data_IF_301704973011
#
_entry.id   IF_301704973011
#
_cell.length_a   1.000
_cell.length_b   1.000
_cell.length_c   1.000
_cell.angle_alpha   90.00
_cell.angle_beta   90.00
_cell.angle_gamma   90.00
#
_symmetry.space_group_name_H-M   'P 1'
#
loop_
_entity.id
_entity.type
_entity.pdbx_description
1 polymer ?
#
# COMPACT_ATOMS: atom_id res chain seq x y z
N UNK A 1 -2.59 8.20 22.77
CA UNK A 1 -2.31 9.33 21.67
C UNK A 1 -3.58 10.30 21.45
N UNK A 2 -3.65 11.10 20.58
CA UNK A 2 -4.75 11.86 20.34
C UNK A 2 -5.71 11.28 19.17
N UNK A 3 -6.77 11.05 19.75
CA UNK A 3 -7.76 10.40 18.61
C UNK A 3 -7.72 11.10 17.27
N UNK A 4 -7.16 12.02 16.54
CA UNK A 4 -6.70 12.72 15.73
C UNK A 4 -5.77 11.91 14.80
N UNK A 5 -4.61 11.45 15.56
CA UNK A 5 -3.58 11.31 15.06
C UNK A 5 -3.92 9.55 14.51
N UNK A 6 -4.51 8.83 15.36
CA UNK A 6 -5.27 7.58 15.04
C UNK A 6 -6.55 7.46 13.29
N UNK A 7 -6.75 8.44 13.47
CA UNK A 7 -7.64 8.28 12.55
C UNK A 7 -7.18 9.16 11.00
N UNK A 8 -5.72 9.99 11.60
CA UNK A 8 -4.81 10.09 10.32
C UNK A 8 -4.39 8.71 9.65
N UNK A 9 -3.87 8.20 10.79
CA UNK A 9 -3.20 6.93 10.63
C UNK A 9 -3.94 5.84 9.89
N UNK A 10 -4.66 5.87 9.99
CA UNK A 10 -6.46 4.60 9.39
C UNK A 10 -6.49 5.26 7.91
N UNK A 11 -6.69 6.47 7.73
CA UNK A 11 -6.41 7.16 6.40
C UNK A 11 -5.35 6.73 5.57
N UNK A 12 -4.32 7.12 6.28
CA UNK A 12 -3.10 6.68 5.21
C UNK A 12 -2.91 5.17 4.96
N UNK A 13 -2.89 4.52 5.92
CA UNK A 13 -3.53 2.72 5.70
C UNK A 13 -4.48 2.58 4.90
N UNK A 14 -5.34 3.07 4.77
CA UNK A 14 -6.45 3.15 3.44
C UNK A 14 -5.74 3.04 2.17
N UNK A 15 -5.25 4.34 2.27
CA UNK A 15 -4.94 4.95 1.28
C UNK A 15 -3.85 4.27 0.25
N UNK A 16 -3.05 4.21 1.52
CA UNK A 16 -1.73 3.56 0.86
C UNK A 16 -1.91 1.76 0.04
N UNK A 17 -2.78 1.15 0.67
CA UNK A 17 -3.11 -0.17 0.15
C UNK A 17 -4.26 0.23 -1.18
N UNK A 18 -5.17 1.02 -0.91
CA UNK A 18 -5.35 1.66 -2.41
C UNK A 18 -4.45 1.52 -3.52
N UNK A 19 -3.24 2.81 -3.42
CA UNK A 19 -2.43 2.87 -4.11
C UNK A 19 -1.25 1.47 -4.67
N UNK A 20 -1.62 1.02 -4.17
CA UNK A 20 -0.47 -0.59 -3.87
C UNK A 20 -1.62 -1.43 -4.58
N UNK A 21 -3.09 -1.44 -4.87
CA UNK A 21 -3.86 -1.96 -5.54
C UNK A 21 -4.39 -1.38 -7.16
N UNK A 22 -4.19 -0.03 -7.21
CA UNK A 22 -3.91 0.46 -8.23
C UNK A 22 -2.72 -0.28 -9.06
N UNK A 23 -1.11 -0.27 -8.53
CA UNK A 23 -0.30 -0.56 -8.90
C UNK A 23 -0.27 -1.75 -9.95
N UNK A 24 -0.60 -2.82 -8.58
CA UNK A 24 -0.88 -4.10 -9.25
C UNK A 24 -1.88 -4.35 -10.65
N UNK A 25 -2.78 -3.33 -10.44
CA UNK A 25 -3.57 -3.93 -11.51
C UNK A 25 -3.08 -3.49 -12.54
N UNK A 26 -2.45 -2.32 -12.37
CA UNK A 26 -1.74 -1.82 -13.52
C UNK A 26 -0.32 -2.65 -14.05
N UNK A 27 0.34 -3.37 -13.18
CA UNK A 27 1.53 -3.94 -13.40
C UNK A 27 0.62 -5.55 -14.28
N UNK A 28 -0.05 -5.90 -13.79
CA UNK A 28 -1.09 -7.20 -14.35
C UNK A 28 -1.37 -7.04 -16.16
N UNK A 29 -2.40 -5.40 -16.49
CA UNK A 29 -2.14 -4.75 -17.30
C UNK A 29 -1.02 -5.06 -18.57
N UNK A 30 0.19 -4.57 -17.84
CA UNK A 30 1.48 -4.30 -18.70
C UNK A 30 1.68 -5.43 -18.84
N UNK A 31 1.28 -6.77 -18.23
CA UNK A 31 2.04 -8.17 -18.38
C UNK A 31 1.16 -8.58 -19.52
N UNK A 32 -0.23 -8.44 -19.09
CA UNK A 32 -1.46 -8.65 -20.24
C UNK A 32 -0.65 -8.41 -21.96
N UNK A 33 -0.31 -7.18 -22.04
CA UNK A 33 0.26 -6.68 -23.19
C UNK A 33 2.11 -6.68 -23.37
N UNK A 34 2.45 -7.91 -23.13
CA UNK A 34 3.82 -8.43 -23.14
C UNK A 34 5.14 -7.27 -22.63
N UNK A 35 4.46 -6.16 -22.16
CA UNK A 35 5.35 -4.84 -21.67
C UNK A 35 5.95 -5.17 -20.38
N UNK A 36 6.88 -5.88 -20.35
CA UNK A 36 7.48 -6.82 -18.99
C UNK A 36 8.08 -5.87 -18.42
N UNK A 37 8.52 -4.73 -19.17
CA UNK A 37 9.48 -3.51 -18.24
C UNK A 37 8.60 -2.61 -17.40
N UNK A 38 7.48 -2.28 -18.13
CA UNK A 38 6.51 -1.38 -17.21
C UNK A 38 5.81 -2.71 -16.26
N UNK A 39 5.36 -3.70 -16.56
CA UNK A 39 5.13 -4.69 -15.37
C UNK A 39 6.24 -4.79 -14.35
N UNK A 40 7.03 -5.10 -14.56
CA UNK A 40 8.39 -4.91 -13.34
C UNK A 40 8.49 -3.54 -12.76
N UNK A 41 8.58 -3.07 -13.06
CA UNK A 41 8.43 -1.45 -12.16
C UNK A 41 7.24 -1.15 -11.67
N UNK A 42 5.98 -1.39 -12.57
CA UNK A 42 4.24 -1.57 -11.48
C UNK A 42 4.98 -2.15 -10.40
N UNK A 43 5.00 -3.48 -9.98
CA UNK A 43 5.16 -4.34 -9.51
C UNK A 43 6.18 -4.19 -8.62
N UNK A 44 6.94 -3.97 -8.50
CA UNK A 44 8.24 -3.48 -7.77
C UNK A 44 7.55 -1.96 -6.55
N UNK A 45 6.84 -1.21 -7.14
CA UNK A 45 6.47 0.27 -6.26
C UNK A 45 5.32 0.01 -5.98
N UNK A 46 4.01 -1.37 -6.56
CA UNK A 46 3.22 -1.98 -5.62
C UNK A 46 3.58 -2.77 -3.93
N UNK A 47 4.91 -3.50 -4.25
CA UNK A 47 5.32 -3.88 -3.37
C UNK A 47 5.55 -3.14 -1.94
N UNK A 48 6.60 -1.97 -2.49
CA UNK A 48 7.52 -0.93 -1.26
C UNK A 48 5.79 0.05 -1.04
N UNK A 49 4.91 0.10 -1.47
CA UNK A 49 3.84 1.15 -1.05
C UNK A 49 2.96 -0.18 0.01
N UNK A 50 2.82 -1.59 -0.10
CA UNK A 50 2.31 -2.74 0.35
C UNK A 50 3.01 -2.76 1.43
N UNK A 51 4.56 -2.67 1.51
CA UNK A 51 5.37 -2.89 2.79
C UNK A 51 4.59 -1.87 3.75
N UNK A 52 5.04 -0.75 3.34
CA UNK A 52 4.79 0.63 4.27
C UNK A 52 3.13 0.84 4.46
N UNK A 53 1.97 0.04 3.70
CA UNK A 53 0.94 -0.14 4.39
C UNK A 53 1.08 -1.36 5.58
N UNK A 54 1.45 -1.55 5.75
CA UNK A 54 1.76 -2.97 6.46
C UNK A 54 2.30 -2.68 7.59
N UNK A 55 3.51 -1.93 7.71
CA UNK A 55 4.38 -1.33 8.61
C UNK A 55 3.13 -0.70 9.63
N UNK A 56 2.32 0.51 8.82
CA UNK A 56 1.44 1.09 9.58
C UNK A 56 0.28 0.21 10.43
N UNK A 57 -0.17 -0.69 9.75
CA UNK A 57 -1.00 -1.61 10.10
C UNK A 57 -0.60 -1.80 11.84
N UNK A 58 0.82 -2.30 11.36
CA UNK A 58 1.56 -2.93 12.34
C UNK A 58 1.58 -1.89 14.17
N UNK A 59 1.99 -0.64 13.04
CA UNK A 59 2.27 0.55 14.35
C UNK A 59 0.64 0.80 14.83
N UNK A 60 -0.80 0.42 14.59
CA UNK A 60 -2.25 0.93 14.19
C UNK A 60 -2.77 -0.16 15.31
N UNK A 61 -1.86 -1.52 15.02
CA UNK A 61 -2.06 -2.36 16.09
C UNK A 61 -1.61 -2.38 17.28
N UNK A 62 -0.75 -2.09 17.45
CA UNK A 62 0.32 -1.74 18.59
C UNK A 62 -0.38 -0.56 19.64
N UNK A 63 -1.26 0.64 18.80
CA UNK A 63 -1.51 1.48 19.25
C UNK A 63 -2.97 0.94 20.29
N UNK A 64 -3.03 0.49 19.32
CA UNK A 64 -4.61 -0.20 19.79
C UNK A 64 -4.89 -1.14 20.76
N UNK A 65 -4.03 -1.90 21.05
CA UNK A 65 -3.41 -2.85 22.21
C UNK A 65 -2.75 -2.48 23.43
N UNK A 66 -2.33 -1.24 23.11
CA UNK A 66 -1.91 -0.59 24.50
C UNK A 66 -2.77 0.47 25.50
#
# INVERSE_FOLDING_TARGET
>A
MKQETLTILLQMYTQLQQIAAQLYTAAELALQNDDFDDASLLQSRADKIYEEAENLDILISELEGE
#
